data_IF_918527407112
#
_entry.id   IF_918527407112
#
_cell.length_a   1.000
_cell.length_b   1.000
_cell.length_c   1.000
_cell.angle_alpha   90.00
_cell.angle_beta   90.00
_cell.angle_gamma   90.00
#
_symmetry.space_group_name_H-M   'P 1'
#
loop_
_entity.id
_entity.type
_entity.pdbx_description
1 polymer ?
#
# COMPACT_ATOMS: atom_id res chain seq x y z
N UNK A 1 1.43 8.54 38.34
CA UNK A 1 0.84 7.85 37.73
C UNK A 1 -0.33 6.82 38.21
N UNK A 2 -1.92 7.61 37.30
CA UNK A 2 -2.72 7.34 38.33
C UNK A 2 -2.84 5.72 38.52
N UNK A 3 -3.22 4.59 39.81
CA UNK A 3 -3.40 3.86 39.31
C UNK A 3 -4.86 3.66 38.56
N UNK A 4 -5.23 2.57 37.75
CA UNK A 4 -6.04 2.31 36.96
C UNK A 4 -6.89 1.10 37.82
N UNK A 5 -8.21 1.81 38.14
CA UNK A 5 -9.06 0.69 38.77
C UNK A 5 -8.93 -0.54 38.22
N UNK A 6 -9.89 -1.50 38.76
CA UNK A 6 -10.31 -2.84 38.01
C UNK A 6 -11.29 -2.56 36.77
N UNK A 7 -11.94 -1.54 37.11
CA UNK A 7 -12.89 -1.22 36.32
C UNK A 7 -12.73 -0.29 34.92
N UNK A 8 -11.48 0.16 35.15
CA UNK A 8 -11.20 0.93 33.95
C UNK A 8 -10.79 -0.17 32.99
N UNK A 9 -10.09 -1.00 33.55
CA UNK A 9 -9.61 -2.05 32.68
C UNK A 9 -10.80 -2.78 31.88
N UNK A 10 -11.52 -3.08 32.77
CA UNK A 10 -13.24 -3.41 32.17
C UNK A 10 -13.84 -3.10 31.37
N UNK A 11 -13.45 -1.45 31.37
CA UNK A 11 -14.23 -0.57 30.19
C UNK A 11 -13.80 -0.80 28.66
N UNK A 12 -12.09 -0.61 29.63
CA UNK A 12 -11.27 -0.53 28.21
C UNK A 12 -11.14 -2.04 27.15
N UNK A 13 -11.53 -3.12 27.90
CA UNK A 13 -11.46 -4.08 27.62
C UNK A 13 -13.10 -3.98 26.62
N UNK A 14 -13.83 -4.23 27.12
CA UNK A 14 -15.57 -3.94 26.98
C UNK A 14 -14.91 -2.86 24.77
N UNK A 15 -14.55 -1.79 25.34
CA UNK A 15 -14.16 -0.78 24.12
C UNK A 15 -13.80 -1.51 22.86
N UNK A 16 -12.16 -2.09 23.49
CA UNK A 16 -11.55 -3.14 22.22
C UNK A 16 -12.09 -3.93 21.81
N UNK A 17 -13.41 -4.78 22.62
CA UNK A 17 -13.93 -5.82 21.96
C UNK A 17 -15.02 -5.33 21.00
N UNK A 18 -15.45 -4.12 21.32
CA UNK A 18 -16.99 -3.47 20.50
C UNK A 18 -15.94 -3.06 18.85
N UNK A 19 -14.75 -2.20 19.25
CA UNK A 19 -14.40 -2.28 17.99
C UNK A 19 -13.76 -2.97 17.16
N UNK A 20 -12.85 -4.45 17.74
CA UNK A 20 -12.97 -5.16 17.23
C UNK A 20 -13.93 -6.20 16.59
N UNK A 21 -15.10 -6.21 17.00
CA UNK A 21 -16.19 -6.91 16.61
C UNK A 21 -16.89 -6.10 15.44
N UNK A 22 -17.32 -5.03 15.79
CA UNK A 22 -17.27 -3.72 14.32
C UNK A 22 -16.56 -3.77 13.25
N UNK A 23 -15.09 -3.53 13.68
CA UNK A 23 -14.41 -4.10 12.54
C UNK A 23 -14.31 -5.48 11.72
N UNK A 24 -14.73 -6.44 12.26
CA UNK A 24 -14.87 -7.48 11.80
C UNK A 24 -15.72 -8.31 11.34
N UNK A 25 -17.15 -7.90 11.36
CA UNK A 25 -17.84 -8.34 10.51
C UNK A 25 -18.21 -8.28 9.21
N UNK A 26 -18.09 -6.81 9.26
CA UNK A 26 -17.80 -6.86 7.47
C UNK A 26 -16.78 -7.96 6.55
N UNK A 27 -15.53 -8.14 7.28
CA UNK A 27 -15.01 -9.00 6.52
C UNK A 27 -15.18 -10.31 6.91
N UNK A 28 -15.82 -10.44 8.03
CA UNK A 28 -16.32 -12.33 7.97
C UNK A 28 -17.56 -12.63 6.92
N UNK A 29 -18.50 -11.16 7.10
CA UNK A 29 -19.47 -11.18 6.14
C UNK A 29 -19.27 -11.60 4.25
N UNK A 30 -18.06 -10.78 4.23
CA UNK A 30 -17.38 -10.68 2.49
C UNK A 30 -16.92 -12.50 2.57
N UNK A 31 -16.16 -12.71 3.63
CA UNK A 31 -15.59 -14.30 3.59
C UNK A 31 -16.83 -15.06 3.13
N UNK A 32 -18.19 -14.89 4.40
CA UNK A 32 -19.34 -15.95 4.30
C UNK A 32 -20.00 -15.90 2.61
N UNK A 33 -19.92 -14.69 1.95
CA UNK A 33 -20.34 -14.54 0.82
C UNK A 33 -19.54 -14.94 -0.15
N UNK A 34 -17.82 -15.41 0.19
CA UNK A 34 -17.12 -16.04 -0.98
C UNK A 34 -17.24 -17.32 -0.37
N UNK A 35 -17.57 -17.76 0.13
CA UNK A 35 -18.23 -19.15 0.60
C UNK A 35 -19.38 -19.79 0.31
N UNK A 36 -20.31 -18.90 -0.49
CA UNK A 36 -21.51 -19.60 -0.48
C UNK A 36 -21.94 -19.85 -2.19
N UNK A 37 -22.56 -20.91 -2.33
CA UNK A 37 -22.41 -21.50 -4.03
C UNK A 37 -22.94 -20.52 -4.56
N UNK A 38 -23.26 -20.16 -5.86
CA UNK A 38 -24.00 -19.18 -6.57
C UNK A 38 -25.65 -19.05 -6.46
N UNK A 39 -26.10 -20.10 -6.35
CA UNK A 39 -27.44 -20.48 -5.91
C UNK A 39 -28.01 -19.82 -4.70
N UNK A 40 -27.27 -19.84 -3.57
CA UNK A 40 -27.28 -19.72 -2.47
C UNK A 40 -27.21 -18.05 -1.88
N UNK A 41 -26.34 -16.95 -3.28
CA UNK A 41 -25.56 -15.67 -2.57
C UNK A 41 -27.17 -14.90 -2.52
N UNK A 42 -28.68 -15.45 -2.83
CA UNK A 42 -29.86 -14.78 -2.23
C UNK A 42 -30.07 -14.70 -0.82
N UNK A 43 -29.60 -15.91 -0.15
CA UNK A 43 -29.61 -16.05 1.14
C UNK A 43 -28.49 -14.91 2.14
N UNK A 44 -29.44 -14.31 2.90
CA UNK A 44 -28.86 -13.65 3.71
C UNK A 44 -28.79 -13.66 5.45
N UNK A 45 -28.63 -15.20 5.18
CA UNK A 45 -27.67 -15.80 6.73
C UNK A 45 -26.36 -15.46 6.67
N UNK A 46 -25.59 -15.20 8.14
CA UNK A 46 -24.59 -15.31 7.70
C UNK A 46 -23.61 -15.99 7.90
N UNK A 47 -24.42 -17.00 8.42
CA UNK A 47 -22.83 -18.49 8.44
C UNK A 47 -23.99 -18.89 7.13
N UNK A 48 -22.61 -19.30 5.60
CA UNK A 48 -23.29 -20.45 4.85
C UNK A 48 -24.31 -21.80 5.19
N UNK A 49 -25.60 -21.98 4.56
CA UNK A 49 -26.16 -23.29 5.31
C UNK A 49 -25.38 -24.27 4.00
N UNK A 50 -24.52 -24.04 3.14
CA UNK A 50 -23.29 -25.11 2.69
C UNK A 50 -21.98 -24.41 1.97
N UNK A 51 -21.09 -24.47 2.02
CA UNK A 51 -20.02 -24.45 1.85
C UNK A 51 -19.63 -24.99 0.70
N UNK A 52 -19.18 -23.96 -0.03
CA UNK A 52 -18.37 -23.97 -1.64
C UNK A 52 -17.28 -23.12 -1.77
N UNK A 53 -16.09 -24.06 -2.56
CA UNK A 53 -15.38 -23.02 -2.94
C UNK A 53 -15.23 -22.79 -4.30
N UNK A 54 -16.31 -22.47 -5.07
CA UNK A 54 -16.05 -22.72 -6.61
C UNK A 54 -16.03 -20.86 -6.91
N UNK A 55 -16.46 -20.81 -6.38
CA UNK A 55 -16.10 -19.05 -6.37
C UNK A 55 -14.30 -19.28 -6.38
N UNK A 56 -13.79 -19.78 -5.84
CA UNK A 56 -12.14 -19.33 -5.77
C UNK A 56 -11.97 -20.53 -6.78
N UNK A 57 -11.93 -21.46 -7.28
CA UNK A 57 -11.66 -22.01 -8.38
C UNK A 57 -11.71 -21.34 -9.53
N UNK A 58 -12.81 -20.86 -9.58
CA UNK A 58 -13.02 -19.84 -11.18
C UNK A 58 -12.24 -18.75 -10.61
N UNK A 59 -11.36 -18.46 -9.72
CA UNK A 59 -10.56 -17.16 -9.93
C UNK A 59 -9.30 -17.63 -10.79
N UNK A 60 -9.26 -18.80 -10.31
CA UNK A 60 -7.66 -19.78 -10.92
C UNK A 60 -7.88 -20.32 -11.99
N UNK A 61 -8.81 -20.67 -12.43
CA UNK A 61 -9.62 -21.15 -13.56
C UNK A 61 -8.79 -21.02 -15.28
N UNK A 62 -8.38 -22.15 -15.64
CA UNK A 62 -7.59 -21.11 -17.37
C UNK A 62 -5.98 -21.05 -16.73
N UNK A 63 -5.24 -21.33 -16.04
CA UNK A 63 -4.10 -20.91 -15.51
C UNK A 63 -3.73 -19.36 -15.76
N UNK A 64 -1.83 -19.41 -15.72
CA UNK A 64 -1.64 -17.79 -15.76
C UNK A 64 -2.59 -17.02 -16.97
N UNK A 65 -2.41 -17.88 -18.40
CA UNK A 65 -2.93 -17.67 -19.09
C UNK A 65 -4.23 -16.79 -19.65
N UNK A 66 -5.16 -17.50 -19.00
CA UNK A 66 -6.75 -17.59 -19.59
C UNK A 66 -7.14 -17.22 -17.96
N UNK A 67 -7.01 -16.87 -16.77
CA UNK A 67 -7.24 -16.32 -15.36
C UNK A 67 -7.70 -14.87 -15.57
N UNK A 68 -8.63 -14.21 -15.78
CA UNK A 68 -9.47 -13.09 -15.27
C UNK A 68 -8.83 -12.62 -14.14
N UNK A 69 -8.29 -13.02 -13.32
CA UNK A 69 -7.40 -13.01 -11.95
C UNK A 69 -6.04 -12.93 -11.50
N UNK A 70 -5.32 -13.78 -11.93
CA UNK A 70 -3.63 -13.92 -11.82
C UNK A 70 -3.02 -13.35 -12.79
N UNK A 71 -3.32 -12.57 -13.98
CA UNK A 71 -2.23 -11.71 -14.46
C UNK A 71 -2.92 -10.09 -13.72
N UNK A 72 -4.02 -9.45 -13.61
CA UNK A 72 -4.12 -8.39 -12.73
C UNK A 72 -3.38 -8.97 -11.03
N UNK A 73 -3.60 -9.90 -10.50
CA UNK A 73 -2.59 -10.43 -9.12
C UNK A 73 -1.14 -9.87 -9.56
N UNK A 74 -0.52 -10.51 -10.27
CA UNK A 74 0.84 -10.52 -11.16
C UNK A 74 1.18 -8.66 -11.18
N UNK A 75 0.55 -7.90 -11.90
CA UNK A 75 0.83 -6.85 -12.18
C UNK A 75 0.38 -6.17 -11.10
N UNK A 76 -0.17 -6.38 -10.16
CA UNK A 76 -0.55 -5.38 -8.91
C UNK A 76 0.60 -6.09 -7.97
N UNK A 77 1.28 -7.10 -7.49
CA UNK A 77 2.14 -7.17 -7.23
C UNK A 77 3.59 -6.71 -7.98
N UNK A 78 3.66 -6.75 -8.77
CA UNK A 78 4.79 -5.94 -9.93
C UNK A 78 5.02 -4.77 -9.55
N UNK A 79 3.91 -4.10 -10.13
CA UNK A 79 3.54 -2.47 -10.79
C UNK A 79 4.04 -1.95 -8.66
N UNK A 80 3.77 -2.83 -8.07
CA UNK A 80 3.39 -2.17 -6.22
C UNK A 80 4.78 -2.15 -5.86
N UNK A 81 5.56 -3.72 -5.87
CA UNK A 81 6.76 -3.95 -5.59
C UNK A 81 7.90 -2.82 -6.21
N UNK A 82 7.79 -2.68 -7.72
CA UNK A 82 8.64 -2.09 -8.48
C UNK A 82 8.33 -0.67 -8.20
N UNK A 83 7.69 -0.20 -7.88
CA UNK A 83 7.05 1.43 -7.41
C UNK A 83 7.94 1.92 -5.87
N UNK A 84 7.24 0.85 -5.08
CA UNK A 84 8.05 0.94 -3.66
C UNK A 84 9.57 1.05 -3.86
N UNK A 85 10.04 -0.31 -4.27
CA UNK A 85 11.64 0.04 -4.13
C UNK A 85 11.82 0.90 -4.72
N UNK A 86 11.98 2.06 -6.17
CA UNK A 86 11.80 2.75 -6.55
C UNK A 86 11.97 4.29 -5.75
N UNK A 87 10.94 4.46 -5.38
CA UNK A 87 10.65 5.44 -4.33
C UNK A 87 11.00 5.29 -2.92
N UNK A 88 11.49 4.53 -2.51
CA UNK A 88 12.49 4.34 -1.01
C UNK A 88 13.88 4.65 -1.31
N UNK A 89 14.39 4.44 -2.35
CA UNK A 89 15.98 4.61 -2.92
C UNK A 89 15.83 6.08 -3.29
N UNK A 90 15.33 6.74 -4.59
CA UNK A 90 14.71 8.13 -4.84
C UNK A 90 14.73 9.01 -3.45
N UNK A 91 13.20 8.22 -2.78
CA UNK A 91 13.33 9.28 -1.16
C UNK A 91 14.48 9.15 -0.54
N UNK A 92 15.41 8.31 0.15
CA UNK A 92 16.32 7.89 1.15
C UNK A 92 17.61 9.04 0.66
N UNK A 93 17.56 9.23 -0.54
CA UNK A 93 18.83 9.78 -1.13
C UNK A 93 18.42 11.90 -0.94
N UNK A 94 17.03 11.79 -1.30
CA UNK A 94 15.95 13.24 -1.23
C UNK A 94 16.11 13.67 0.67
N UNK A 95 15.42 12.25 0.99
CA UNK A 95 15.79 12.99 2.39
C UNK A 95 16.74 13.06 3.16
N UNK A 96 17.79 12.19 2.60
CA UNK A 96 18.85 12.83 3.42
C UNK A 96 19.42 14.06 3.05
N UNK A 97 19.49 14.35 1.73
CA UNK A 97 19.59 15.22 1.69
C UNK A 97 19.04 17.25 2.38
N UNK A 98 18.08 16.53 2.51
CA UNK A 98 17.23 17.55 3.21
C UNK A 98 17.56 17.61 4.80
N UNK A 99 17.91 16.48 5.19
CA UNK A 99 17.72 15.96 6.87
C UNK A 99 19.29 16.86 7.37
N UNK A 100 20.15 16.21 6.58
CA UNK A 100 21.88 16.21 6.51
C UNK A 100 22.59 17.44 6.07
N UNK A 101 22.29 17.98 4.82
CA UNK A 101 22.96 18.70 4.21
C UNK A 101 22.14 20.38 4.38
N UNK A 102 23.26 21.39 4.04
CA UNK A 102 23.03 22.94 4.83
C UNK A 102 23.02 23.49 2.95
N UNK A 103 21.30 23.65 2.51
CA UNK A 103 21.63 24.22 0.89
C UNK A 103 20.21 25.39 0.99
N UNK A 104 19.94 26.35 0.56
CA UNK A 104 18.94 27.50 0.23
C UNK A 104 18.11 26.88 -0.21
N UNK A 105 16.32 27.04 0.16
CA UNK A 105 15.73 26.72 -0.39
C UNK A 105 14.78 25.06 0.30
N UNK A 106 15.61 24.60 0.76
CA UNK A 106 14.99 22.65 1.35
C UNK A 106 14.03 22.67 2.07
N UNK A 107 13.77 23.56 2.84
CA UNK A 107 11.95 23.89 3.31
C UNK A 107 10.99 24.14 2.06
N UNK A 108 11.57 24.52 1.13
CA UNK A 108 10.39 25.34 -0.18
C UNK A 108 10.40 24.03 -0.93
N UNK A 109 11.48 23.00 -0.91
CA UNK A 109 11.54 21.49 -2.21
C UNK A 109 10.38 20.57 -0.96
N UNK A 110 10.44 20.70 -0.07
CA UNK A 110 10.23 19.63 0.69
C UNK A 110 8.48 20.57 0.82
N UNK A 111 7.87 21.49 1.03
CA UNK A 111 6.82 22.05 1.33
C UNK A 111 6.05 21.88 0.02
N UNK A 112 6.88 22.25 -1.57
CA UNK A 112 6.13 22.22 -2.75
C UNK A 112 6.24 20.51 -3.16
N UNK A 113 6.87 19.47 -2.31
CA UNK A 113 6.62 18.39 -2.84
C UNK A 113 5.28 17.75 -2.09
N UNK A 114 5.15 17.91 -1.12
CA UNK A 114 4.03 18.28 -0.27
C UNK A 114 2.95 18.51 -0.80
N UNK A 115 2.78 19.69 -1.63
CA UNK A 115 1.62 20.41 -2.23
C UNK A 115 1.28 19.72 -3.35
N UNK A 116 2.12 18.93 -3.83
CA UNK A 116 1.95 18.04 -5.42
C UNK A 116 1.31 17.07 -4.67
N UNK A 117 1.72 16.50 -3.63
CA UNK A 117 1.01 15.00 -2.78
C UNK A 117 -0.62 15.71 -2.84
N UNK A 118 -0.63 17.11 -2.31
CA UNK A 118 -2.32 17.28 -2.00
C UNK A 118 -3.19 17.56 -3.74
N UNK A 119 -2.06 17.80 -4.64
CA UNK A 119 -2.89 18.28 -6.13
C UNK A 119 -4.26 16.59 -6.27
N UNK A 120 -5.68 17.07 -6.65
CA UNK A 120 -6.40 15.93 -6.57
C UNK A 120 -6.10 15.25 -8.13
N UNK A 121 -5.49 13.64 -7.49
CA UNK A 121 -5.72 12.50 -8.48
C UNK A 121 -5.94 12.67 -9.86
N UNK A 122 -7.49 12.81 -9.62
CA UNK A 122 -8.91 12.52 -10.86
C UNK A 122 -8.10 13.80 -11.59
N UNK A 123 -8.00 15.19 -11.22
CA UNK A 123 -7.50 16.28 -12.18
C UNK A 123 -6.56 15.97 -13.24
N UNK A 124 -5.38 14.94 -12.99
CA UNK A 124 -4.40 14.37 -13.73
C UNK A 124 -4.73 13.33 -14.89
N UNK A 125 -5.96 12.69 -14.28
CA UNK A 125 -5.95 11.45 -15.60
C UNK A 125 -6.43 11.98 -16.97
N UNK A 126 -7.04 12.89 -17.12
CA UNK A 126 -7.42 13.07 -18.35
C UNK A 126 -6.28 13.52 -19.48
N UNK A 127 -5.72 14.67 -19.20
CA UNK A 127 -3.91 14.89 -19.49
C UNK A 127 -3.04 14.24 -19.41
N UNK A 128 -3.25 13.29 -18.61
CA UNK A 128 -1.98 11.97 -18.76
C UNK A 128 -2.43 10.79 -19.49
N UNK A 129 -3.82 10.76 -19.86
CA UNK A 129 -3.83 9.99 -20.86
C UNK A 129 -4.05 9.92 -22.25
N UNK A 130 -4.28 11.56 -22.11
CA UNK A 130 -3.50 11.25 -23.74
C UNK A 130 -2.15 11.97 -24.09
N UNK A 131 -1.12 12.05 -23.31
CA UNK A 131 0.07 12.29 -22.97
C UNK A 131 0.25 10.57 -23.35
N UNK A 132 0.11 9.85 -22.61
CA UNK A 132 0.24 8.34 -22.14
C UNK A 132 -0.23 7.81 -23.85
N UNK A 133 -0.74 8.25 -24.63
CA UNK A 133 -1.38 7.63 -25.62
C UNK A 133 -0.12 8.07 -26.88
N UNK A 134 -0.37 9.00 -26.33
CA UNK A 134 1.37 9.88 -27.56
C UNK A 134 2.63 9.51 -27.31
N UNK A 135 2.84 8.73 -26.35
CA UNK A 135 3.93 8.69 -25.53
C UNK A 135 4.76 6.77 -25.98
N UNK A 136 3.34 6.29 -26.46
CA UNK A 136 3.03 4.90 -25.78
C UNK A 136 2.59 3.82 -24.78
N UNK A 137 2.86 4.59 -23.68
CA UNK A 137 2.78 4.32 -22.50
C UNK A 137 1.56 3.95 -21.76
N UNK A 138 0.63 4.43 -22.05
CA UNK A 138 -1.01 3.87 -22.28
C UNK A 138 -1.08 2.36 -22.27
N UNK A 139 -1.11 1.19 -20.91
CA UNK A 139 -1.74 -0.12 -21.44
C UNK A 139 -0.23 -0.33 -21.01
N UNK A 140 0.47 0.10 -20.18
CA UNK A 140 2.25 -0.38 -19.62
C UNK A 140 2.20 -0.53 -18.19
N UNK A 141 2.84 -1.11 -17.73
CA UNK A 141 3.93 -1.71 -16.33
C UNK A 141 4.39 0.26 -15.91
N UNK A 142 4.90 0.54 -17.00
CA UNK A 142 5.78 2.31 -16.66
C UNK A 142 4.24 3.12 -16.49
N UNK A 143 3.50 3.23 -17.74
CA UNK A 143 2.61 3.77 -17.40
C UNK A 143 1.66 4.42 -15.96
N UNK A 144 1.31 3.32 -15.38
CA UNK A 144 1.06 3.32 -14.51
C UNK A 144 2.16 3.47 -12.85
N UNK A 145 3.76 2.78 -13.10
CA UNK A 145 4.55 3.44 -12.35
C UNK A 145 5.00 4.52 -12.09
N UNK A 146 5.04 5.37 -13.12
CA UNK A 146 5.37 6.75 -13.20
C UNK A 146 4.17 8.02 -12.57
N UNK A 147 3.04 7.67 -12.56
CA UNK A 147 2.03 8.62 -12.10
C UNK A 147 2.29 8.31 -10.39
N UNK A 148 2.09 7.18 -9.88
CA UNK A 148 2.62 6.63 -8.37
C UNK A 148 3.51 6.70 -8.03
N UNK A 149 4.76 7.21 -8.45
CA UNK A 149 5.86 7.28 -8.62
C UNK A 149 5.77 8.87 -7.85
N UNK A 150 4.91 9.87 -8.95
CA UNK A 150 4.78 11.07 -8.78
C UNK A 150 4.21 11.58 -7.16
N UNK A 151 3.06 10.67 -6.93
CA UNK A 151 2.40 10.96 -5.75
C UNK A 151 2.96 10.41 -4.25
N UNK A 152 3.62 9.45 -4.33
CA UNK A 152 4.25 8.52 -2.99
C UNK A 152 5.29 8.62 -3.04
N UNK A 153 6.52 9.41 -4.01
CA UNK A 153 7.42 10.29 -3.56
C UNK A 153 7.90 11.11 -2.40
N UNK A 154 6.60 12.20 -2.36
CA UNK A 154 6.53 13.00 -1.61
C UNK A 154 6.10 12.00 -0.20
N UNK A 155 5.65 11.67 0.18
CA UNK A 155 4.92 10.72 1.25
C UNK A 155 6.29 10.17 2.17
N UNK A 156 6.98 9.28 1.16
CA UNK A 156 8.05 8.63 1.81
C UNK A 156 9.24 9.87 1.68
N UNK A 157 9.55 10.99 1.33
CA UNK A 157 10.59 12.10 1.57
C UNK A 157 10.35 12.21 2.99
N UNK A 158 8.93 12.85 3.27
CA UNK A 158 8.62 13.65 4.72
C UNK A 158 8.70 12.75 5.75
N UNK A 159 8.26 11.36 5.49
CA UNK A 159 8.47 10.25 6.46
C UNK A 159 10.00 10.14 6.66
N UNK A 160 10.81 9.83 5.60
CA UNK A 160 12.27 9.42 5.82
C UNK A 160 12.90 10.93 6.62
N UNK A 161 12.72 11.95 6.00
CA UNK A 161 13.07 13.02 6.60
C UNK A 161 13.20 13.36 8.01
N UNK A 162 11.87 12.77 8.63
CA UNK A 162 11.62 12.81 10.15
C UNK A 162 12.22 11.89 10.73
N UNK A 163 12.63 10.18 10.57
CA UNK A 163 13.73 9.37 11.03
C UNK A 163 15.17 10.05 11.07
N UNK A 164 15.51 10.45 9.54
CA UNK A 164 16.82 10.60 9.25
C UNK A 164 17.42 12.03 10.46
N UNK A 165 16.38 12.64 10.85
CA UNK A 165 16.76 13.92 11.89
C UNK A 165 16.82 13.46 13.35
N UNK A 166 16.32 12.19 13.64
CA UNK A 166 16.31 11.70 14.82
C UNK A 166 17.41 10.69 15.24
N UNK A 167 18.29 10.57 14.35
CA UNK A 167 19.41 9.91 14.35
C UNK A 167 20.86 11.05 14.95
N UNK A 168 21.26 11.15 15.62
CA UNK A 168 22.28 11.82 16.22
C UNK A 168 23.41 12.31 15.09
N UNK A 169 24.19 13.00 15.06
CA UNK A 169 25.18 13.72 14.05
C UNK A 169 26.38 13.08 14.32
N UNK A 170 26.68 13.07 15.39
CA UNK A 170 28.01 11.86 16.09
C UNK A 170 28.31 10.78 15.48
N UNK A 171 27.29 10.21 15.02
CA UNK A 171 27.32 8.77 14.51
C UNK A 171 27.97 8.50 13.02
N UNK A 172 27.49 9.90 12.17
CA UNK A 172 28.00 10.03 10.99
C UNK A 172 29.31 10.71 11.23
N UNK A 173 29.63 11.96 11.83
CA UNK A 173 31.03 12.25 11.81
C UNK A 173 31.94 10.77 12.18
N UNK A 174 31.48 10.23 13.66
CA UNK A 174 32.44 9.18 14.00
C UNK A 174 33.11 8.43 12.91
N UNK A 175 31.66 7.74 11.82
CA UNK A 175 32.07 6.90 10.64
C UNK A 175 32.90 7.79 9.79
N UNK A 176 33.03 9.23 9.46
CA UNK A 176 33.76 9.52 8.61
C UNK A 176 35.27 10.33 8.78
N UNK A 177 35.73 10.16 10.40
CA UNK A 177 36.76 10.04 11.58
C UNK A 177 37.35 8.74 11.03
N UNK A 178 36.75 8.00 11.32
CA UNK A 178 37.01 5.90 10.56
C UNK A 178 37.52 6.16 9.32
N UNK A 179 37.50 6.79 8.69
CA UNK A 179 37.79 7.20 7.00
C UNK A 179 36.41 6.36 6.11
N UNK A 180 35.53 6.44 6.76
CA UNK A 180 34.41 6.24 5.70
C UNK A 180 34.08 7.54 4.79
N UNK A 181 33.37 7.23 3.24
CA UNK A 181 33.46 8.63 2.31
C UNK A 181 31.64 8.64 3.10
N UNK A 182 31.13 10.04 2.51
CA UNK A 182 30.06 10.30 3.04
C UNK A 182 29.13 9.16 2.60
N UNK A 183 28.63 8.86 1.27
CA UNK A 183 28.17 7.58 0.44
C UNK A 183 28.32 6.60 1.51
N UNK A 184 29.29 6.37 2.15
CA UNK A 184 29.59 5.15 3.02
C UNK A 184 29.00 4.97 4.22
N UNK A 185 29.21 6.37 4.91
CA UNK A 185 28.21 6.61 6.26
C UNK A 185 26.82 6.90 6.39
N UNK A 186 26.51 7.41 4.56
CA UNK A 186 24.86 7.14 4.21
C UNK A 186 24.31 5.57 4.31
N UNK A 187 25.37 4.77 3.47
CA UNK A 187 24.95 3.44 3.38
C UNK A 187 25.08 2.69 4.46
N UNK A 188 25.74 2.30 5.17
CA UNK A 188 26.66 1.35 6.43
C UNK A 188 25.86 1.79 7.58
N UNK A 189 25.54 3.28 8.08
CA UNK A 189 24.87 3.89 9.15
C UNK A 189 23.82 4.60 9.16
N UNK A 190 23.73 5.66 8.52
CA UNK A 190 22.47 6.03 8.58
C UNK A 190 21.65 5.15 7.76
N UNK A 191 21.11 4.44 6.46
CA UNK A 191 20.22 3.79 5.96
C UNK A 191 19.98 2.73 7.00
N UNK A 192 21.02 2.35 7.90
CA UNK A 192 20.36 0.51 8.73
C UNK A 192 19.84 0.85 9.91
N UNK A 193 20.47 2.64 10.59
CA UNK A 193 20.10 2.81 11.73
C UNK A 193 18.59 3.47 11.24
N UNK A 194 18.02 4.26 10.41
CA UNK A 194 16.57 4.78 9.88
C UNK A 194 16.09 3.15 9.38
N UNK A 195 16.28 2.18 9.65
CA UNK A 195 15.64 1.41 9.06
C UNK A 195 14.16 1.09 9.05
N UNK A 196 13.98 0.94 10.68
CA UNK A 196 12.56 1.67 11.01
C UNK A 196 11.50 2.24 10.02
N UNK A 197 11.81 3.53 9.63
CA UNK A 197 11.64 4.52 8.97
C UNK A 197 11.53 4.45 7.69
N UNK A 198 12.71 3.13 7.16
CA UNK A 198 12.88 3.21 6.04
C UNK A 198 11.34 2.08 5.20
N UNK A 199 10.90 1.10 6.42
CA UNK A 199 10.13 0.06 6.29
C UNK A 199 9.11 0.86 6.11
N UNK A 200 8.60 1.50 7.20
CA UNK A 200 7.54 2.12 7.73
C UNK A 200 6.93 3.12 5.99
N UNK A 201 7.85 4.22 5.56
CA UNK A 201 7.59 4.53 4.52
C UNK A 201 7.59 3.64 3.08
N UNK A 202 7.98 2.23 2.99
CA UNK A 202 7.54 1.24 2.07
C UNK A 202 6.25 0.94 2.33
N UNK A 203 6.10 0.93 3.86
CA UNK A 203 4.34 -0.02 3.36
C UNK A 203 3.37 0.71 3.08
N UNK A 204 3.69 2.01 3.44
CA UNK A 204 2.86 3.40 2.87
C UNK A 204 2.74 3.83 1.40
N UNK A 205 3.70 3.29 0.67
CA UNK A 205 3.63 3.31 -0.50
C UNK A 205 3.36 2.47 -1.28
N UNK A 206 3.50 1.36 -0.56
CA UNK A 206 2.94 -0.42 -1.33
C UNK A 206 1.90 -0.07 -0.94
N UNK A 207 1.11 0.14 -0.33
CA UNK A 207 -0.48 0.26 0.37
C UNK A 207 -0.70 1.55 -0.70
N UNK A 208 -0.40 2.05 -1.03
CA UNK A 208 -0.20 3.40 -2.00
C UNK A 208 -1.07 2.82 -3.12
N UNK A 209 0.40 2.04 -3.77
CA UNK A 209 -0.08 1.18 -5.14
C UNK A 209 -1.26 0.26 -5.02
N UNK A 210 -0.81 -0.77 -4.10
CA UNK A 210 -1.99 -1.74 -4.12
C UNK A 210 -2.87 -1.23 -4.10
N UNK A 211 -3.57 -0.23 -3.59
CA UNK A 211 -5.15 0.09 -3.25
C UNK A 211 -5.78 1.15 -4.73
N UNK A 212 -4.64 1.39 -5.30
CA UNK A 212 -4.64 2.69 -6.39
C UNK A 212 -5.92 1.77 -7.46
N UNK A 213 -7.34 1.79 -7.43
CA UNK A 213 -8.11 1.96 -8.78
C UNK A 213 -8.31 3.18 -9.59
N UNK A 214 -7.95 4.49 -9.41
CA UNK A 214 -8.37 5.12 -10.04
C UNK A 214 -7.45 5.62 -11.26
N UNK A 215 -5.90 5.36 -11.40
CA UNK A 215 -4.94 5.82 -12.38
C UNK A 215 -5.18 4.33 -13.31
N UNK A 216 -5.16 2.92 -12.35
CA UNK A 216 -5.11 1.94 -13.05
C UNK A 216 -6.61 1.51 -14.01
N UNK A 217 -7.54 2.00 -13.65
CA UNK A 217 -9.36 1.85 -14.73
C UNK A 217 -9.35 3.16 -16.13
N UNK A 218 -7.94 4.02 -15.37
CA UNK A 218 -8.14 5.10 -16.44
C UNK A 218 -6.80 4.74 -17.72
N UNK A 219 -5.93 3.85 -16.89
CA UNK A 219 -4.71 3.90 -18.01
C UNK A 219 -4.37 2.38 -18.47
N UNK A 220 -4.95 1.79 -18.28
CA UNK A 220 -5.48 0.08 -18.85
C UNK A 220 -6.40 0.24 -19.15
N UNK A 221 -6.40 -1.08 -20.58
CA UNK A 221 -7.13 -1.26 -21.21
C UNK A 221 -7.27 -2.92 -21.27
N UNK A 222 -6.54 -3.75 -20.71
CA UNK A 222 -6.04 -5.37 -21.16
C UNK A 222 -5.27 -5.66 -19.65
N UNK A 223 -5.09 -7.11 -19.81
CA UNK A 223 -4.71 -7.36 -18.94
C UNK A 223 -2.84 -7.54 -18.74
N UNK A 224 -2.37 -6.66 -19.65
CA UNK A 224 -0.72 -6.72 -19.68
C UNK A 224 -0.15 -5.72 -19.04
N UNK A 225 -1.47 -4.83 -18.37
CA UNK A 225 -1.14 -4.28 -17.13
C UNK A 225 -2.33 -3.59 -16.24
N UNK A 226 -3.23 -4.11 -16.54
CA UNK A 226 -4.65 -4.06 -15.49
C UNK A 226 -4.38 -4.24 -13.77
N UNK A 227 -4.28 -3.94 -13.54
CA UNK A 227 -4.65 -4.29 -11.13
C UNK A 227 -5.37 -4.69 -11.04
N UNK A 228 -5.68 -5.38 -10.00
CA UNK A 228 -6.71 -6.51 -9.31
C UNK A 228 -7.56 -5.03 -8.88
N UNK A 229 -7.41 -4.15 -8.37
CA UNK A 229 -8.80 -3.18 -8.42
C UNK A 229 -9.29 -2.87 -9.86
N UNK A 230 -8.57 -2.79 -10.31
CA UNK A 230 -9.50 -1.71 -11.83
C UNK A 230 -10.18 -3.62 -12.40
N UNK A 231 -9.29 -4.41 -12.45
CA UNK A 231 -10.01 -6.07 -13.07
C UNK A 231 -11.45 -6.44 -11.80
N UNK A 232 -11.28 -6.17 -11.18
CA UNK A 232 -12.66 -6.02 -10.24
C UNK A 232 -13.74 -5.48 -11.09
N UNK A 233 -13.36 -4.41 -11.38
CA UNK A 233 -14.90 -3.55 -11.75
C UNK A 233 -15.04 -4.27 -12.98
N UNK A 234 -14.42 -4.87 -13.73
CA UNK A 234 -14.78 -5.64 -15.37
C UNK A 234 -15.41 -7.09 -14.99
N UNK A 235 -15.32 -7.67 -13.92
CA UNK A 235 -15.71 -8.86 -13.41
C UNK A 235 -17.00 -9.00 -13.42
N UNK A 236 -17.38 -10.29 -14.98
CA UNK A 236 -18.82 -10.43 -15.46
C UNK A 236 -19.36 -11.94 -14.64
N UNK A 237 -20.09 -11.48 -14.22
CA UNK A 237 -20.86 -13.34 -14.24
C UNK A 237 -21.12 -14.03 -15.04
N UNK A 238 -21.01 -15.70 -14.93
CA UNK A 238 -21.59 -16.47 -15.98
C UNK A 238 -22.64 -16.10 -16.89
N UNK A 239 -23.27 -14.98 -16.17
CA UNK A 239 -24.33 -14.79 -17.34
C UNK A 239 -24.40 -13.26 -17.24
N UNK A 240 -24.47 -12.46 -18.02
CA UNK A 240 -25.10 -11.07 -17.84
C UNK A 240 -25.96 -10.30 -17.06
N UNK A 241 -27.17 -11.64 -16.79
CA UNK A 241 -27.78 -11.28 -15.32
C UNK A 241 -27.81 -11.60 -14.11
N UNK A 242 -26.83 -12.03 -13.63
CA UNK A 242 -26.45 -12.68 -12.32
C UNK A 242 -25.00 -11.21 -11.89
N UNK A 243 -24.85 -11.03 -11.32
CA UNK A 243 -23.95 -10.74 -10.44
C UNK A 243 -23.30 -11.59 -9.76
N UNK A 244 -21.38 -11.14 -10.16
CA UNK A 244 -20.40 -11.71 -9.93
C UNK A 244 -20.52 -11.73 -8.14
N UNK A 245 -21.28 -11.79 -8.00
CA UNK A 245 -21.04 -11.23 -6.21
C UNK A 245 -19.81 -11.88 -5.59
N UNK A 246 -20.56 -13.30 -5.47
CA UNK A 246 -19.49 -14.75 -4.66
C UNK A 246 -17.90 -14.74 -5.23
N UNK A 247 -17.66 -14.57 -6.87
CA UNK A 247 -16.48 -14.61 -7.35
C UNK A 247 -15.90 -13.06 -6.89
N UNK A 248 -16.50 -12.43 -6.73
CA UNK A 248 -15.78 -10.41 -6.33
C UNK A 248 -15.47 -11.10 -4.68
N UNK A 249 -16.49 -11.06 -4.32
CA UNK A 249 -16.31 -11.30 -2.59
C UNK A 249 -14.80 -12.50 -2.34
N UNK A 250 -14.87 -13.73 -3.06
CA UNK A 250 -13.50 -14.28 -3.30
C UNK A 250 -12.80 -13.61 -3.60
N UNK A 251 -12.59 -13.08 -4.82
CA UNK A 251 -11.29 -12.39 -5.44
C UNK A 251 -10.88 -11.18 -4.19
N UNK A 252 -11.36 -10.34 -3.45
CA UNK A 252 -11.00 -9.51 -2.44
C UNK A 252 -10.52 -10.36 -0.87
N UNK A 253 -11.07 -11.28 -0.71
CA UNK A 253 -10.53 -12.06 -0.04
C UNK A 253 -9.13 -12.38 0.14
N UNK A 254 -8.73 -13.17 -1.34
CA UNK A 254 -7.59 -13.36 -1.87
C UNK A 254 -6.85 -12.05 -2.08
N UNK A 255 -7.45 -11.02 -2.80
CA UNK A 255 -6.42 -9.61 -2.54
C UNK A 255 -6.16 -9.18 -1.13
N UNK A 256 -6.43 -9.61 -0.47
CA UNK A 256 -6.27 -8.94 1.05
C UNK A 256 -5.20 -9.73 1.66
N UNK A 257 -4.95 -10.94 1.14
CA UNK A 257 -3.66 -12.21 1.65
C UNK A 257 -2.34 -11.23 1.96
N UNK A 258 -1.99 -10.85 0.26
CA UNK A 258 -0.73 -10.23 0.22
C UNK A 258 -0.69 -8.47 1.36
N UNK A 259 -1.60 -7.81 1.95
CA UNK A 259 -1.46 -7.08 2.11
C UNK A 259 -1.59 -7.60 3.98
N UNK A 260 -2.23 -8.73 4.00
CA UNK A 260 -2.07 -9.22 5.50
C UNK A 260 -0.93 -9.53 5.82
N UNK A 261 -0.11 -10.15 4.89
CA UNK A 261 1.30 -11.14 4.80
C UNK A 261 2.36 -9.83 5.22
N UNK A 262 2.08 -8.87 4.35
CA UNK A 262 2.97 -7.74 4.62
C UNK A 262 3.33 -6.69 5.64
N UNK A 263 1.54 -7.00 6.39
CA UNK A 263 1.41 -6.18 7.71
C UNK A 263 2.60 -6.96 8.40
N UNK A 264 1.71 -8.29 8.84
CA UNK A 264 2.09 -9.15 9.50
C UNK A 264 4.11 -9.40 9.81
N UNK A 265 4.33 -9.37 8.44
CA UNK A 265 5.92 -9.10 8.36
C UNK A 265 6.54 -7.80 9.22
N UNK A 266 6.12 -7.09 8.98
CA UNK A 266 6.83 -5.07 9.07
C UNK A 266 5.96 -4.88 10.51
N UNK A 267 5.06 -5.58 10.81
CA UNK A 267 4.25 -4.81 12.35
C UNK A 267 4.60 -4.22 13.06
N UNK A 268 5.78 -4.94 13.59
CA UNK A 268 6.61 -4.42 14.61
C UNK A 268 8.11 -3.68 14.28
N UNK A 269 8.14 -3.07 13.14
CA UNK A 269 8.70 -2.27 12.76
C UNK A 269 8.13 -0.76 12.83
N UNK A 270 6.78 -0.72 12.52
CA UNK A 270 5.07 0.19 12.29
C UNK A 270 5.69 0.56 13.33
N UNK A 271 4.81 -0.38 14.24
CA UNK A 271 5.07 0.00 15.66
C UNK A 271 5.93 0.75 16.20
N UNK A 272 7.59 0.60 16.24
CA UNK A 272 8.20 1.23 17.15
C UNK A 272 8.59 2.53 15.96
N UNK A 273 8.22 2.51 14.92
CA UNK A 273 8.53 3.70 14.07
C UNK A 273 6.95 4.67 14.01
N UNK A 274 6.07 4.84 14.37
CA UNK A 274 4.83 5.56 15.03
C UNK A 274 5.10 6.44 16.30
N UNK A 275 5.49 5.11 17.46
CA UNK A 275 5.72 5.51 18.55
C UNK A 275 6.84 6.52 19.32
N UNK A 276 8.18 6.20 18.12
CA UNK A 276 9.29 7.19 18.21
C UNK A 276 8.48 8.70 18.07
N UNK A 277 7.55 9.00 17.14
CA UNK A 277 7.56 10.36 16.90
C UNK A 277 6.17 10.72 17.78
N UNK A 278 5.57 9.82 18.80
CA UNK A 278 4.71 10.32 19.09
C UNK A 278 4.74 10.63 21.24
N UNK A 279 6.19 10.10 21.36
CA UNK A 279 6.84 10.11 22.61
C UNK A 279 7.57 11.88 22.48
N UNK A 280 7.24 12.48 21.77
CA UNK A 280 8.02 13.93 22.26
C UNK A 280 6.35 14.51 22.65
N UNK A 281 6.09 14.58 24.13
CA UNK A 281 5.41 15.37 24.77
C UNK A 281 5.42 15.50 26.14
#
# INVERSE_FOLDING_TARGET
MEQRTSRDYALWSIAILLVVVFALIPILWLISISLKPPEALADQRFIPSEISFDNYKSLFEGGVSDSPFIKPLINSIGIALITTTISIVLASFCAYAIARLEFPGKRLILAGALAIAMFPPISTVGPLFDMWRALHLYDTWLGLIIPYLTFSLPLAIYVLVAFFREIPWDLEQAAQVDGATPFQAFTKVIVPLAAPGVFTAAILVFIFCWNDFLFAISLTSSDASRTVPAALAFFTGESSFTAPTGSIAAAAVVVTVPIIVFVLIFQRRIVAGLTAGAVKG
#
